data_IF_968065491485
#
_entry.id   IF_968065491485
#
_cell.length_a   1.000
_cell.length_b   1.000
_cell.length_c   1.000
_cell.angle_alpha   90.00
_cell.angle_beta   90.00
_cell.angle_gamma   90.00
#
_symmetry.space_group_name_H-M   'P 1'
#
loop_
_entity.id
_entity.type
_entity.pdbx_description
1 polymer ?
#
# COMPACT_ATOMS: atom_id res chain seq x y z
N UNK A 1 15.16 10.31 -46.92
CA UNK A 1 16.07 10.98 -45.99
C UNK A 1 15.01 11.26 -45.07
N UNK A 2 14.84 10.52 -44.04
CA UNK A 2 14.59 10.62 -42.73
C UNK A 2 15.45 11.53 -41.98
N UNK A 3 14.73 13.01 -41.45
CA UNK A 3 15.84 13.41 -40.37
C UNK A 3 14.81 13.24 -38.77
N UNK A 4 15.63 11.97 -38.35
CA UNK A 4 15.36 11.46 -36.74
C UNK A 4 16.02 13.30 -36.55
N UNK A 5 14.76 13.64 -36.06
CA UNK A 5 14.68 14.86 -35.17
C UNK A 5 15.51 14.32 -33.70
N UNK A 6 16.73 14.19 -33.53
CA UNK A 6 17.74 13.73 -32.40
C UNK A 6 16.45 14.77 -30.89
N UNK A 7 15.84 14.98 -30.21
CA UNK A 7 14.91 15.02 -29.54
C UNK A 7 15.87 15.25 -28.25
N UNK A 8 16.73 16.45 -28.31
CA UNK A 8 17.78 16.95 -27.43
C UNK A 8 17.00 16.93 -26.05
N UNK A 9 17.64 15.92 -24.96
CA UNK A 9 17.07 15.90 -23.66
C UNK A 9 17.58 16.69 -22.77
N UNK A 10 16.34 17.68 -22.52
CA UNK A 10 16.48 18.47 -21.65
C UNK A 10 16.68 18.54 -20.19
N UNK A 11 17.65 18.62 -19.62
CA UNK A 11 18.23 18.61 -18.49
C UNK A 11 17.14 19.92 -17.86
N UNK A 12 16.50 19.30 -16.94
CA UNK A 12 15.35 20.29 -16.21
C UNK A 12 15.76 20.53 -14.78
N UNK A 13 16.70 19.39 -14.46
CA UNK A 13 17.47 20.20 -12.65
C UNK A 13 18.74 20.51 -12.79
N UNK A 14 18.41 21.76 -12.49
CA UNK A 14 19.82 22.89 -12.57
C UNK A 14 20.31 22.72 -11.31
N UNK A 15 21.61 22.48 -11.16
CA UNK A 15 22.75 22.51 -9.87
C UNK A 15 22.23 23.77 -9.13
N UNK A 16 21.78 23.58 -7.72
CA UNK A 16 21.93 24.37 -6.71
C UNK A 16 22.71 23.87 -5.45
N UNK A 17 22.95 24.57 -4.59
CA UNK A 17 24.34 24.28 -3.94
C UNK A 17 23.16 22.74 -2.36
N UNK A 18 22.16 22.82 -2.84
CA UNK A 18 21.57 21.93 -1.75
C UNK A 18 20.86 20.76 -2.67
N UNK A 19 20.73 20.60 -3.91
CA UNK A 19 20.40 19.30 -4.51
C UNK A 19 21.68 18.88 -5.80
N UNK A 20 22.99 19.11 -5.27
CA UNK A 20 23.70 18.04 -5.84
C UNK A 20 23.87 16.21 -5.98
N UNK A 21 23.27 15.90 -5.40
CA UNK A 21 22.68 14.96 -5.16
C UNK A 21 21.65 14.18 -6.53
N UNK A 22 20.38 15.13 -6.54
CA UNK A 22 19.84 14.59 -7.58
C UNK A 22 20.34 15.48 -9.23
N UNK A 23 21.19 16.43 -8.78
CA UNK A 23 21.89 17.18 -10.29
C UNK A 23 22.81 15.93 -10.65
N UNK A 24 23.72 14.98 -9.87
CA UNK A 24 24.48 14.42 -10.41
C UNK A 24 24.42 13.20 -11.63
N UNK A 25 23.08 12.57 -10.94
CA UNK A 25 23.07 11.37 -11.84
C UNK A 25 22.30 12.05 -12.75
N UNK A 26 21.02 12.71 -12.54
CA UNK A 26 20.35 13.78 -14.16
C UNK A 26 21.50 13.89 -15.16
N UNK A 27 22.89 14.52 -14.59
CA UNK A 27 23.69 14.71 -15.67
C UNK A 27 24.24 13.63 -16.36
N UNK A 28 25.28 12.89 -15.83
CA UNK A 28 25.53 11.31 -15.91
C UNK A 28 24.72 10.81 -16.89
N UNK A 29 23.37 10.90 -16.57
CA UNK A 29 22.60 10.41 -17.87
C UNK A 29 22.40 11.06 -18.97
N UNK A 30 22.18 12.66 -18.79
CA UNK A 30 22.39 13.37 -20.21
C UNK A 30 23.45 13.10 -20.84
N UNK A 31 24.89 12.86 -20.05
CA UNK A 31 26.33 12.61 -20.72
C UNK A 31 26.26 11.37 -21.14
N UNK A 32 25.43 10.31 -20.62
CA UNK A 32 25.63 9.10 -21.35
C UNK A 32 24.39 9.01 -22.46
N UNK A 33 23.18 9.58 -22.80
CA UNK A 33 22.36 10.17 -23.64
C UNK A 33 23.01 10.18 -24.92
N UNK A 34 23.75 11.48 -24.73
CA UNK A 34 24.37 11.94 -25.77
C UNK A 34 25.87 11.36 -26.45
N UNK A 35 26.53 10.37 -25.27
CA UNK A 35 27.11 9.82 -25.70
C UNK A 35 28.53 10.54 -25.42
N UNK A 36 28.56 11.04 -24.32
CA UNK A 36 29.45 11.91 -23.91
C UNK A 36 30.40 11.77 -22.32
N UNK A 37 29.63 10.61 -21.70
CA UNK A 37 30.24 10.11 -20.65
C UNK A 37 31.69 10.16 -20.50
N UNK A 38 32.58 9.36 -21.50
CA UNK A 38 33.99 9.15 -21.29
C UNK A 38 34.50 10.10 -21.03
N UNK A 39 34.08 11.44 -21.57
CA UNK A 39 34.54 12.20 -21.69
C UNK A 39 34.95 13.62 -20.18
N UNK A 40 33.97 13.78 -19.21
CA UNK A 40 33.90 14.12 -18.23
C UNK A 40 33.78 12.49 -16.90
N UNK A 41 33.58 11.96 -17.23
CA UNK A 41 33.33 10.84 -15.92
C UNK A 41 33.54 9.36 -16.67
N UNK A 42 34.91 9.23 -16.58
CA UNK A 42 35.86 7.87 -17.27
C UNK A 42 37.61 7.97 -16.96
N UNK A 43 38.03 6.69 -17.13
CA UNK A 43 39.79 6.89 -17.79
C UNK A 43 39.72 7.92 -19.34
N UNK A 44 39.90 8.96 -18.67
CA UNK A 44 39.84 10.14 -19.81
C UNK A 44 40.77 9.48 -20.66
N UNK A 45 39.90 9.81 -21.90
CA UNK A 45 40.41 9.91 -23.50
C UNK A 45 41.77 10.75 -23.42
N UNK A 46 42.91 10.65 -23.20
CA UNK A 46 43.74 11.53 -23.14
C UNK A 46 44.01 12.18 -24.29
N UNK A 47 43.68 13.78 -24.29
CA UNK A 47 43.54 14.95 -25.09
C UNK A 47 44.98 14.22 -26.43
N UNK A 48 44.14 14.24 -27.62
CA UNK A 48 45.14 13.38 -28.77
C UNK A 48 46.16 15.01 -28.64
N UNK A 49 46.85 15.09 -29.18
CA UNK A 49 48.52 15.46 -29.79
C UNK A 49 48.40 15.94 -30.57
N UNK A 50 47.39 15.52 -31.47
CA UNK A 50 47.07 16.12 -32.53
C UNK A 50 45.15 16.73 -33.01
N UNK A 51 44.58 17.47 -33.05
CA UNK A 51 43.58 17.99 -33.19
C UNK A 51 42.30 17.20 -34.00
N UNK A 52 42.32 15.83 -33.07
CA UNK A 52 41.31 15.20 -33.20
C UNK A 52 40.04 15.74 -33.19
N UNK A 53 39.27 16.24 -34.55
CA UNK A 53 38.11 17.09 -34.45
C UNK A 53 36.75 16.39 -33.63
N UNK A 54 36.66 15.47 -33.46
CA UNK A 54 36.33 14.43 -33.18
C UNK A 54 35.98 14.38 -31.52
N UNK A 55 37.30 14.58 -31.17
CA UNK A 55 37.82 14.68 -29.59
C UNK A 55 37.02 15.92 -28.83
N UNK A 56 37.80 16.90 -30.02
CA UNK A 56 37.45 18.47 -29.59
C UNK A 56 35.40 18.47 -29.67
N UNK A 57 34.92 18.36 -30.40
CA UNK A 57 33.40 17.78 -30.37
C UNK A 57 32.75 17.95 -29.13
N UNK A 58 33.17 16.06 -28.88
CA UNK A 58 32.36 15.43 -28.12
C UNK A 58 32.72 15.79 -26.36
N UNK A 59 33.94 16.56 -25.77
CA UNK A 59 34.66 17.72 -24.96
C UNK A 59 33.73 18.94 -25.02
N UNK A 60 33.50 19.65 -26.09
CA UNK A 60 32.37 20.87 -26.41
C UNK A 60 30.73 20.29 -25.76
N UNK A 61 30.75 19.40 -26.27
CA UNK A 61 29.48 19.00 -26.03
C UNK A 61 29.33 18.15 -24.59
N UNK A 62 30.28 17.90 -23.98
CA UNK A 62 30.12 17.64 -22.68
C UNK A 62 30.23 18.41 -21.56
N UNK A 63 31.00 19.83 -22.55
CA UNK A 63 31.24 21.13 -20.72
C UNK A 63 29.73 21.57 -21.67
N UNK A 64 29.17 22.02 -22.53
CA UNK A 64 27.57 22.18 -22.91
C UNK A 64 26.56 21.66 -21.79
N UNK A 65 26.52 20.51 -21.83
CA UNK A 65 25.59 19.71 -20.96
C UNK A 65 25.93 19.91 -19.72
N UNK A 66 27.13 19.75 -19.51
CA UNK A 66 27.06 20.31 -17.81
C UNK A 66 27.10 21.78 -17.74
N UNK A 67 27.36 22.55 -18.02
CA UNK A 67 27.27 23.77 -18.43
C UNK A 67 25.77 24.58 -18.52
N UNK A 68 24.98 23.36 -18.82
CA UNK A 68 23.66 24.17 -19.36
C UNK A 68 22.92 23.87 -17.84
N UNK A 69 23.13 23.06 -17.54
CA UNK A 69 22.61 22.35 -16.15
C UNK A 69 23.68 23.56 -15.06
N UNK A 70 24.20 23.96 -14.81
CA UNK A 70 24.42 24.89 -14.00
C UNK A 70 23.52 26.73 -13.61
N UNK A 71 23.47 26.93 -12.30
CA UNK A 71 22.78 27.93 -12.02
C UNK A 71 23.57 29.08 -12.78
N UNK A 72 23.04 29.89 -13.06
CA UNK A 72 24.25 31.36 -12.95
C UNK A 72 25.44 31.84 -12.11
N UNK A 73 25.30 31.70 -10.91
CA UNK A 73 25.80 31.75 -9.62
C UNK A 73 26.72 30.53 -9.90
N UNK A 74 26.88 29.66 -10.18
CA UNK A 74 27.29 28.31 -10.00
C UNK A 74 28.52 28.54 -11.34
N UNK A 75 27.51 28.84 -12.36
CA UNK A 75 28.43 28.68 -13.41
C UNK A 75 29.84 29.95 -13.84
N UNK A 76 29.26 31.17 -12.41
CA UNK A 76 30.53 32.08 -12.62
C UNK A 76 31.51 31.34 -11.79
N UNK A 77 31.29 30.29 -11.04
CA UNK A 77 32.22 30.19 -9.80
C UNK A 77 32.73 29.43 -11.34
N UNK A 78 32.66 28.48 -11.18
CA UNK A 78 33.45 27.15 -12.63
C UNK A 78 33.66 27.96 -13.80
N UNK A 79 33.44 29.09 -14.12
CA UNK A 79 33.96 29.83 -15.54
C UNK A 79 35.42 29.55 -15.86
N UNK A 80 36.53 29.25 -15.24
CA UNK A 80 37.73 29.08 -15.56
C UNK A 80 38.12 27.80 -15.96
N UNK A 81 37.54 26.61 -15.26
CA UNK A 81 37.12 25.39 -16.02
C UNK A 81 36.63 25.09 -17.47
N UNK A 82 35.61 26.01 -16.96
CA UNK A 82 34.56 26.02 -18.45
C UNK A 82 35.52 26.56 -19.76
N UNK A 83 36.76 27.64 -19.51
CA UNK A 83 37.15 28.24 -20.30
C UNK A 83 38.55 27.58 -20.81
N UNK A 84 39.08 26.87 -19.70
CA UNK A 84 40.00 25.57 -19.91
C UNK A 84 39.62 24.34 -20.89
N UNK A 85 38.48 24.62 -21.57
CA UNK A 85 38.07 23.47 -22.42
C UNK A 85 38.36 22.08 -22.05
N UNK A 86 37.93 21.56 -20.74
CA UNK A 86 38.28 20.53 -19.92
C UNK A 86 37.23 19.68 -18.99
N UNK A 87 36.32 18.97 -20.20
CA UNK A 87 34.52 18.60 -19.40
C UNK A 87 35.60 17.80 -18.05
N UNK A 88 36.37 16.76 -18.23
CA UNK A 88 37.07 16.02 -16.79
C UNK A 88 36.78 16.89 -15.58
N UNK A 89 38.16 18.37 -15.96
CA UNK A 89 38.32 18.69 -15.18
C UNK A 89 37.18 19.69 -14.04
N UNK A 90 36.30 20.45 -15.50
CA UNK A 90 34.95 20.83 -14.51
C UNK A 90 33.99 19.98 -14.11
N UNK A 91 34.07 18.53 -14.58
CA UNK A 91 33.62 17.71 -13.43
C UNK A 91 33.86 17.53 -12.36
N UNK A 92 35.21 17.31 -12.10
CA UNK A 92 35.79 16.88 -11.06
C UNK A 92 35.64 18.45 -10.22
N UNK A 93 35.96 19.57 -10.78
CA UNK A 93 35.70 20.95 -10.15
C UNK A 93 34.33 21.15 -8.99
N UNK A 94 33.64 20.72 -9.98
CA UNK A 94 32.38 20.88 -9.56
C UNK A 94 31.58 19.41 -8.86
N UNK A 95 32.45 17.93 -8.61
CA UNK A 95 32.02 16.93 -7.84
C UNK A 95 32.67 17.74 -6.59
N UNK A 96 33.78 17.97 -6.33
CA UNK A 96 34.72 18.09 -5.06
C UNK A 96 34.96 19.14 -4.69
N UNK A 97 34.15 20.11 -5.63
CA UNK A 97 33.74 21.71 -4.85
C UNK A 97 32.88 21.73 -4.06
N UNK A 98 31.22 21.40 -4.98
CA UNK A 98 29.94 21.04 -4.68
C UNK A 98 29.94 19.79 -3.38
N UNK A 99 30.34 18.62 -3.64
CA UNK A 99 30.46 17.54 -2.76
C UNK A 99 30.50 17.89 -1.06
N UNK A 100 31.58 18.99 -1.28
CA UNK A 100 31.83 19.40 0.03
C UNK A 100 30.76 20.34 0.78
N UNK A 101 30.31 20.95 -0.04
CA UNK A 101 29.15 21.90 0.34
C UNK A 101 28.31 21.50 0.86
N UNK A 102 27.57 19.93 -0.17
CA UNK A 102 27.04 19.32 0.57
C UNK A 102 27.13 18.54 1.97
N UNK A 103 28.52 18.81 2.63
CA UNK A 103 28.61 18.82 4.11
C UNK A 103 27.91 19.73 4.70
N UNK A 104 26.61 20.00 4.22
CA UNK A 104 26.06 21.27 5.42
C UNK A 104 25.39 19.79 6.21
N UNK A 105 25.61 19.90 7.65
CA UNK A 105 25.44 19.10 8.63
C UNK A 105 24.49 19.03 8.90
N UNK A 106 23.26 19.95 8.55
CA UNK A 106 21.82 20.32 8.85
C UNK A 106 20.97 19.28 7.67
N UNK A 107 21.64 19.55 5.91
CA UNK A 107 21.04 18.62 5.51
C UNK A 107 21.50 17.25 5.65
N UNK A 108 22.41 16.40 5.97
CA UNK A 108 22.75 15.17 6.52
C UNK A 108 21.48 14.97 7.89
N UNK A 109 22.00 16.06 8.80
CA UNK A 109 20.37 15.80 9.95
C UNK A 109 19.30 15.25 9.58
N UNK A 110 19.03 16.34 8.61
CA UNK A 110 17.36 15.83 8.24
C UNK A 110 17.54 15.05 7.36
N UNK A 111 17.96 14.20 6.64
CA UNK A 111 18.73 12.98 6.12
C UNK A 111 18.22 11.91 7.26
N UNK A 112 19.03 12.19 7.84
CA UNK A 112 19.34 10.90 9.04
C UNK A 112 17.85 10.73 9.54
N UNK A 113 17.08 12.01 10.36
CA UNK A 113 15.88 12.12 10.31
C UNK A 113 15.04 11.84 9.35
N UNK A 114 14.90 11.49 8.53
CA UNK A 114 14.05 10.98 7.10
C UNK A 114 13.67 10.02 7.29
N UNK A 115 15.42 9.61 7.23
CA UNK A 115 15.77 7.97 7.62
C UNK A 115 14.66 7.00 8.45
N UNK A 116 15.04 7.80 9.73
CA UNK A 116 15.13 7.31 11.55
C UNK A 116 12.69 7.40 11.52
N UNK A 117 12.54 8.24 10.69
CA UNK A 117 11.61 8.57 10.88
C UNK A 117 10.54 7.88 9.95
N UNK A 118 11.14 7.37 8.74
CA UNK A 118 10.75 6.56 7.64
C UNK A 118 9.47 5.63 7.96
N UNK A 119 8.18 5.72 7.95
CA UNK A 119 7.19 4.61 8.55
C UNK A 119 6.20 4.14 6.77
N UNK A 120 6.27 3.25 6.93
CA UNK A 120 5.44 2.12 5.99
C UNK A 120 4.19 2.31 5.95
N UNK A 121 3.46 2.77 5.47
CA UNK A 121 1.65 3.08 5.16
C UNK A 121 0.91 1.60 4.06
N UNK A 122 0.34 0.86 4.61
CA UNK A 122 0.00 0.36 4.08
C UNK A 122 -1.28 0.40 2.94
N UNK A 123 -2.16 1.64 3.52
CA UNK A 123 -3.01 1.67 2.76
C UNK A 123 -2.83 2.84 1.64
N UNK A 124 -1.81 3.00 2.14
CA UNK A 124 -1.31 4.36 0.94
C UNK A 124 -0.06 3.99 0.12
N UNK A 125 0.71 3.22 0.25
CA UNK A 125 2.39 2.61 -0.74
C UNK A 125 2.09 1.25 -0.24
N UNK A 126 3.15 0.45 -1.27
CA UNK A 126 2.93 -0.81 -1.46
C UNK A 126 4.33 -1.20 -0.65
N UNK A 127 4.67 -2.63 -0.19
CA UNK A 127 6.14 -2.22 0.32
C UNK A 127 7.31 -2.02 -0.38
N UNK A 128 7.07 -2.68 -1.52
CA UNK A 128 8.53 -2.12 -2.57
C UNK A 128 8.35 -0.53 -2.75
N UNK A 129 7.36 0.64 -2.87
CA UNK A 129 7.44 1.61 -2.29
C UNK A 129 8.16 2.42 -1.49
N UNK A 130 7.84 2.20 -0.20
CA UNK A 130 8.48 2.12 0.69
C UNK A 130 10.38 1.41 1.20
N UNK A 131 10.27 0.51 0.84
CA UNK A 131 12.03 -0.17 0.39
C UNK A 131 12.24 0.98 -0.63
N UNK A 132 11.69 1.55 -1.28
CA UNK A 132 12.75 2.16 -2.66
C UNK A 132 12.76 3.23 -1.96
N UNK A 133 11.65 3.97 -1.12
CA UNK A 133 11.87 5.26 -0.32
C UNK A 133 13.69 5.33 0.72
N UNK A 134 13.16 4.13 1.29
CA UNK A 134 14.55 3.82 2.31
C UNK A 134 15.87 3.74 1.62
N UNK A 135 16.03 3.17 0.43
CA UNK A 135 16.95 3.22 -0.18
C UNK A 135 17.31 4.33 -1.38
N UNK A 136 16.79 5.54 -1.64
CA UNK A 136 16.70 6.94 -2.11
C UNK A 136 17.24 7.15 -0.80
N UNK A 137 16.65 7.56 0.20
CA UNK A 137 17.44 8.13 1.69
C UNK A 137 18.90 7.22 1.74
N UNK A 138 18.97 6.35 1.31
CA UNK A 138 20.22 5.66 1.76
C UNK A 138 21.54 6.32 0.65
N UNK A 139 20.85 6.33 -0.76
CA UNK A 139 21.88 7.17 -1.37
C UNK A 139 22.08 7.94 -1.32
N UNK A 140 20.91 9.50 -1.06
CA UNK A 140 21.41 10.86 -0.71
C UNK A 140 22.62 10.41 0.56
N UNK A 141 22.08 9.69 1.35
CA UNK A 141 23.12 9.59 2.57
C UNK A 141 23.84 9.35 2.51
N UNK A 142 24.83 8.67 1.34
CA UNK A 142 26.33 8.22 0.53
C UNK A 142 27.32 8.45 0.57
N UNK A 143 26.97 10.22 0.42
CA UNK A 143 27.68 11.01 -0.28
C UNK A 143 28.32 11.68 1.23
N UNK A 144 27.80 11.22 2.45
CA UNK A 144 28.50 11.38 3.49
C UNK A 144 29.07 10.64 4.70
N UNK A 145 29.74 11.31 5.61
CA UNK A 145 30.46 10.04 6.57
C UNK A 145 29.45 9.13 6.86
N UNK A 146 29.77 7.93 7.22
CA UNK A 146 28.97 6.17 8.18
C UNK A 146 27.72 6.66 7.25
N UNK A 147 27.06 6.12 6.25
CA UNK A 147 25.97 6.02 5.46
C UNK A 147 25.27 4.83 6.27
N UNK A 148 23.93 4.85 6.52
CA UNK A 148 23.04 3.92 6.88
C UNK A 148 23.74 1.84 5.91
N UNK A 149 24.38 1.59 7.13
CA UNK A 149 24.51 -0.04 6.08
C UNK A 149 23.26 -0.87 5.91
N UNK A 150 23.26 -2.09 5.47
CA UNK A 150 22.28 -3.05 5.21
C UNK A 150 21.62 -3.58 6.34
N UNK A 151 22.47 -4.05 7.17
CA UNK A 151 21.98 -4.26 8.65
C UNK A 151 20.71 -3.09 9.52
N UNK A 152 21.46 -1.48 9.10
CA UNK A 152 20.66 -0.23 9.73
C UNK A 152 19.21 -0.19 8.92
N UNK A 153 19.41 -0.51 7.31
CA UNK A 153 18.63 -0.22 6.41
C UNK A 153 17.35 -1.76 7.01
N UNK A 154 18.03 -2.89 7.18
CA UNK A 154 16.85 -3.80 7.64
C UNK A 154 16.39 -3.52 8.84
N UNK A 155 16.94 -2.89 10.02
CA UNK A 155 16.54 -2.80 11.73
C UNK A 155 15.21 -0.92 11.29
N UNK A 156 15.64 -0.37 9.84
CA UNK A 156 14.45 0.78 9.73
C UNK A 156 13.15 -0.06 8.83
N UNK A 157 13.35 -1.03 8.54
CA UNK A 157 12.21 -1.65 7.63
C UNK A 157 11.65 -2.59 8.43
N UNK A 158 11.72 -3.04 9.68
CA UNK A 158 11.25 -3.46 10.61
C UNK A 158 10.76 -2.46 11.55
N UNK A 159 11.73 -1.52 12.07
CA UNK A 159 10.90 -0.93 13.01
C UNK A 159 10.02 0.36 12.58
N UNK A 160 9.92 -0.08 11.12
CA UNK A 160 8.84 1.24 10.35
C UNK A 160 7.48 0.70 10.00
N UNK A 161 7.75 -0.55 10.16
CA UNK A 161 6.24 -1.71 9.92
C UNK A 161 5.65 -0.75 10.90
N UNK A 162 3.98 -0.83 10.54
CA UNK A 162 3.10 -0.77 11.94
C UNK A 162 2.96 -1.49 12.94
N UNK A 163 2.60 -0.41 13.91
CA UNK A 163 2.31 -1.36 15.88
C UNK A 163 1.14 -1.90 15.55
N UNK A 164 0.61 -2.31 14.76
CA UNK A 164 -0.84 -2.78 14.70
C UNK A 164 -1.28 -3.56 13.96
N UNK A 165 -2.00 -4.92 14.72
CA UNK A 165 -2.23 -5.60 13.80
C UNK A 165 -1.45 -7.32 13.47
N UNK A 166 -1.25 -7.50 12.06
CA UNK A 166 -0.40 -8.74 11.91
C UNK A 166 1.06 -7.98 11.70
N UNK A 167 1.78 -6.71 11.28
CA UNK A 167 2.62 -6.25 11.45
C UNK A 167 3.42 -5.75 12.87
N UNK A 168 2.69 -6.32 14.07
CA UNK A 168 3.34 -6.31 15.27
C UNK A 168 4.04 -7.62 15.53
N UNK A 169 3.24 -8.84 15.02
CA UNK A 169 3.56 -9.79 14.62
C UNK A 169 4.96 -10.15 13.99
N UNK A 170 5.09 -9.46 12.38
CA UNK A 170 5.96 -9.64 12.02
C UNK A 170 7.42 -8.64 12.50
N UNK A 171 6.81 -7.80 12.76
CA UNK A 171 8.35 -7.03 13.66
C UNK A 171 8.81 -7.99 14.45
N UNK A 172 8.11 -8.97 15.32
CA UNK A 172 9.00 -9.24 16.81
C UNK A 172 9.63 -10.93 16.29
N UNK A 173 8.96 -11.55 15.29
CA UNK A 173 9.35 -12.42 14.22
C UNK A 173 10.57 -12.07 13.39
N UNK A 174 10.70 -11.18 13.46
CA UNK A 174 11.51 -10.48 12.51
C UNK A 174 12.77 -9.97 13.02
N UNK A 175 12.84 -9.41 14.39
CA UNK A 175 13.83 -8.49 15.27
C UNK A 175 15.07 -9.47 15.69
N UNK A 176 14.47 -10.97 16.04
CA UNK A 176 15.66 -11.66 16.19
C UNK A 176 16.45 -12.89 15.59
N UNK A 177 16.64 -12.06 13.75
CA UNK A 177 17.16 -13.17 13.18
C UNK A 177 18.00 -12.05 13.03
N UNK A 178 19.33 -13.06 12.24
CA UNK A 178 20.38 -12.32 11.43
C UNK A 178 19.79 -12.36 9.60
N UNK A 179 18.70 -12.09 9.43
CA UNK A 179 18.30 -12.22 8.01
C UNK A 179 18.99 -10.92 6.96
N UNK A 180 19.43 -10.80 6.09
CA UNK A 180 20.10 -10.09 5.43
C UNK A 180 18.56 -8.68 4.72
N UNK A 181 19.25 -7.74 4.39
CA UNK A 181 18.14 -6.82 3.85
C UNK A 181 16.82 -7.67 3.27
N UNK A 182 17.55 -7.59 1.77
CA UNK A 182 17.08 -8.54 0.69
C UNK A 182 16.10 -9.91 1.31
N UNK A 183 16.66 -10.71 2.38
CA UNK A 183 15.84 -11.86 2.53
C UNK A 183 14.43 -11.54 3.61
N UNK A 184 14.96 -10.43 4.18
CA UNK A 184 13.75 -9.75 5.41
C UNK A 184 12.77 -8.85 4.54
N UNK A 185 12.96 -8.39 3.10
CA UNK A 185 11.59 -8.22 2.59
C UNK A 185 11.14 -9.29 2.04
N UNK A 186 11.33 -10.49 2.05
CA UNK A 186 10.87 -11.70 1.30
C UNK A 186 9.82 -12.08 1.95
N UNK A 187 10.59 -12.06 3.52
CA UNK A 187 9.67 -12.85 4.56
C UNK A 187 8.74 -12.09 4.79
N UNK A 188 8.80 -10.91 4.56
CA UNK A 188 7.27 -9.62 5.34
C UNK A 188 6.60 -10.07 4.18
N UNK A 189 7.02 -10.26 3.25
CA UNK A 189 6.03 -10.11 1.50
C UNK A 189 5.20 -11.52 2.17
N UNK A 190 5.94 -12.60 2.13
CA UNK A 190 5.76 -13.76 3.06
C UNK A 190 4.36 -14.08 4.10
N UNK A 191 5.00 -13.42 5.14
CA UNK A 191 4.15 -13.08 6.19
C UNK A 191 2.47 -12.01 6.12
N UNK A 192 2.83 -10.92 4.92
CA UNK A 192 1.91 -10.08 4.61
C UNK A 192 0.85 -11.23 3.41
N UNK A 193 1.73 -12.35 2.72
CA UNK A 193 0.51 -13.34 1.88
C UNK A 193 -0.02 -14.18 2.99
N UNK A 194 0.29 -14.82 3.61
CA UNK A 194 -0.16 -15.64 4.80
C UNK A 194 -1.54 -15.28 5.29
N UNK A 195 -1.15 -14.51 5.85
CA UNK A 195 -2.05 -13.38 7.18
C UNK A 195 -3.23 -12.84 5.83
N UNK A 196 -3.14 -12.32 4.49
CA UNK A 196 -4.21 -12.59 3.72
C UNK A 196 -5.16 -13.88 3.08
N UNK A 197 -4.33 -14.57 3.18
CA UNK A 197 -5.05 -16.00 3.14
C UNK A 197 -5.46 -16.60 4.06
N UNK A 198 -5.10 -16.48 5.41
CA UNK A 198 -5.89 -17.06 6.69
C UNK A 198 -7.07 -16.32 6.73
N UNK A 199 -7.45 -14.75 6.57
CA UNK A 199 -8.38 -14.12 6.70
C UNK A 199 -9.20 -14.33 5.46
N UNK A 200 -9.06 -14.63 4.69
CA UNK A 200 -9.71 -15.22 3.07
C UNK A 200 -11.04 -16.37 4.12
N UNK A 201 -9.44 -17.15 4.38
CA UNK A 201 -10.31 -18.98 5.16
C UNK A 201 -11.37 -18.25 5.93
N UNK A 202 -10.76 -17.52 6.50
CA UNK A 202 -12.07 -16.93 8.26
C UNK A 202 -13.08 -16.40 7.42
N UNK A 203 -13.14 -15.65 6.26
CA UNK A 203 -14.20 -14.88 6.29
C UNK A 203 -15.14 -16.13 5.70
N UNK A 204 -14.34 -16.70 4.69
CA UNK A 204 -15.36 -18.24 4.27
C UNK A 204 -15.97 -19.12 5.14
N UNK A 205 -15.48 -19.69 6.25
CA UNK A 205 -16.00 -20.32 7.25
C UNK A 205 -16.87 -19.30 8.07
N UNK A 206 -17.01 -18.42 8.36
CA UNK A 206 -18.17 -17.33 8.72
C UNK A 206 -19.24 -17.07 7.86
N UNK A 207 -18.83 -17.11 6.54
CA UNK A 207 -20.45 -17.18 5.82
C UNK A 207 -20.95 -18.84 5.33
N UNK A 208 -19.89 -20.10 5.59
CA UNK A 208 -20.40 -21.45 5.74
C UNK A 208 -21.08 -21.47 7.10
N UNK A 209 -20.59 -21.11 8.44
CA UNK A 209 -21.24 -20.86 9.53
C UNK A 209 -23.17 -20.10 9.40
N UNK A 210 -22.71 -18.78 8.79
CA UNK A 210 -24.07 -18.32 8.35
C UNK A 210 -25.16 -18.95 7.54
N UNK A 211 -24.59 -19.37 6.28
CA UNK A 211 -25.59 -20.50 5.72
C UNK A 211 -26.02 -21.46 6.17
N UNK A 212 -25.11 -22.35 7.27
CA UNK A 212 -25.79 -23.69 8.01
C UNK A 212 -26.41 -22.98 8.84
N UNK A 213 -26.58 -22.42 10.11
CA UNK A 213 -26.89 -21.45 10.80
C UNK A 213 -28.78 -21.36 10.04
N UNK A 214 -28.66 -20.66 8.83
CA UNK A 214 -29.81 -20.51 8.38
C UNK A 214 -30.67 -21.27 7.74
N UNK A 215 -30.11 -22.34 7.20
CA UNK A 215 -30.49 -23.79 6.79
C UNK A 215 -31.34 -24.45 7.87
N UNK A 216 -30.56 -24.59 9.10
CA UNK A 216 -31.21 -24.93 10.09
C UNK A 216 -32.46 -24.47 10.99
N UNK A 217 -32.45 -23.26 10.47
CA UNK A 217 -33.61 -22.34 10.63
C UNK A 217 -34.89 -22.37 10.11
N UNK A 218 -34.75 -22.80 8.96
CA UNK A 218 -35.96 -23.17 7.55
C UNK A 218 -36.28 -24.39 7.67
N UNK A 219 -35.64 -25.61 8.46
CA UNK A 219 -35.62 -26.61 8.79
C UNK A 219 -36.69 -26.82 9.80
N UNK A 220 -36.36 -26.42 10.90
CA UNK A 220 -37.16 -25.98 12.66
C UNK A 220 -38.08 -24.95 12.20
N UNK A 221 -38.21 -24.08 11.18
CA UNK A 221 -39.60 -23.34 10.70
C UNK A 221 -40.86 -24.82 9.82
N UNK A 222 -40.42 -25.38 8.68
CA UNK A 222 -40.92 -26.21 7.92
C UNK A 222 -41.03 -27.38 8.98
N UNK A 223 -40.60 -27.76 9.88
CA UNK A 223 -41.28 -28.74 11.24
C UNK A 223 -42.21 -28.71 11.56
N UNK A 224 -42.10 -27.45 12.06
CA UNK A 224 -43.25 -26.24 13.10
C UNK A 224 -44.61 -26.43 12.87
N UNK A 225 -44.69 -25.53 10.95
CA UNK A 225 -45.44 -25.47 9.65
C UNK A 225 -46.67 -26.85 9.98
N UNK A 226 -45.56 -27.73 9.60
CA UNK A 226 -46.42 -29.41 9.72
C UNK A 226 -46.88 -30.24 10.65
N UNK A 227 -46.30 -29.41 12.07
CA UNK A 227 -47.08 -29.85 13.31
C UNK A 227 -48.59 -29.07 13.66
N UNK A 228 -47.85 -27.83 13.28
CA UNK A 228 -49.19 -26.95 13.24
C UNK A 228 -50.22 -27.43 12.66
N UNK A 229 -50.40 -28.15 11.21
CA UNK A 229 -50.74 -28.65 10.45
C UNK A 229 -51.65 -29.74 10.23
N UNK A 230 -50.71 -30.69 11.14
CA UNK A 230 -51.18 -31.85 11.88
C UNK A 230 -52.62 -31.86 12.90
N UNK A 231 -52.14 -30.52 13.63
CA UNK A 231 -52.84 -30.83 14.50
C UNK A 231 -54.33 -29.74 14.52
N UNK A 232 -54.03 -28.58 13.39
CA UNK A 232 -55.22 -28.33 12.93
C UNK A 232 -56.17 -29.75 12.18
N UNK A 233 -56.05 -30.51 11.26
CA UNK A 233 -56.43 -31.66 10.54
C UNK A 233 -56.95 -32.88 11.86
N UNK A 234 -56.34 -32.97 13.01
CA UNK A 234 -56.75 -33.74 14.41
C UNK A 234 -57.97 -32.74 14.81
N UNK A 235 -57.62 -31.33 15.22
CA UNK A 235 -59.66 -30.44 15.76
C UNK A 235 -60.85 -30.53 14.40
N UNK A 236 -60.33 -30.58 13.24
CA UNK A 236 -61.16 -30.39 12.32
C UNK A 236 -61.71 -32.29 11.87
N UNK A 237 -60.79 -33.39 12.58
CA UNK A 237 -61.62 -34.53 12.68
C UNK A 237 -62.83 -34.49 13.75
N UNK A 238 -62.23 -33.85 15.17
CA UNK A 238 -63.06 -33.85 16.25
C UNK A 238 -64.40 -33.00 16.11
N UNK A 239 -64.30 -31.83 15.43
CA UNK A 239 -65.21 -31.58 15.14
C UNK A 239 -66.41 -31.91 14.02
N UNK A 240 -66.01 -32.67 13.14
CA UNK A 240 -66.74 -33.40 12.34
C UNK A 240 -67.44 -35.13 12.80
N UNK A 241 -66.55 -35.56 13.62
CA UNK A 241 -67.09 -36.35 14.89
C UNK A 241 -68.04 -35.97 15.66
N UNK A 242 -67.85 -34.38 16.35
CA UNK A 242 -69.21 -33.89 17.26
C UNK A 242 -70.30 -33.71 16.84
N UNK A 243 -69.99 -32.60 14.96
CA UNK A 243 -70.96 -32.74 14.20
C UNK A 243 -72.14 -34.10 13.55
N UNK A 244 -71.38 -35.14 13.84
CA UNK A 244 -72.11 -36.50 12.98
C UNK A 244 -72.61 -36.95 14.34
N UNK A 245 -72.22 -36.98 15.39
CA UNK A 245 -72.87 -37.76 17.29
C UNK A 245 -73.97 -36.40 17.31
N UNK A 246 -73.55 -35.13 17.33
CA UNK A 246 -74.84 -34.14 17.34
C UNK A 246 -76.17 -34.10 16.07
N UNK A 247 -75.96 -34.96 15.18
CA UNK A 247 -76.96 -35.07 13.67
C UNK A 247 -77.54 -36.45 14.51
N UNK A 248 -77.32 -37.62 14.81
CA UNK A 248 -77.97 -38.49 15.65
C UNK A 248 -78.46 -38.31 16.70
N UNK A 249 -78.49 -37.18 17.45
CA UNK A 249 -79.52 -36.87 18.43
C UNK A 249 -80.42 -35.78 18.23
N UNK A 250 -81.15 -35.41 17.29
CA UNK A 250 -82.42 -35.31 16.91
C UNK A 250 -82.82 -36.46 16.05
N UNK A 251 -84.50 -36.63 15.86
CA UNK A 251 -85.47 -35.84 16.71
C UNK A 251 -86.22 -37.39 17.83
N UNK A 252 -85.99 -36.51 18.92
CA UNK A 252 -86.66 -36.93 20.28
C UNK A 252 -87.43 -36.03 21.21
N UNK A 253 -87.84 -34.70 20.44
CA UNK A 253 -88.10 -33.46 20.96
C UNK A 253 -88.76 -32.65 19.86
N UNK A 254 -89.97 -33.26 19.55
CA UNK A 254 -91.32 -32.47 18.78
C UNK A 254 -92.68 -33.15 19.76
N UNK A 255 -92.53 -32.41 21.34
CA UNK A 255 -93.62 -32.40 21.88
C UNK A 255 -93.35 -31.95 23.79
N UNK A 256 -93.42 -31.04 23.81
CA UNK A 256 -94.40 -30.20 24.85
C UNK A 256 -93.90 -29.22 25.45
N UNK A 257 -94.94 -28.43 24.45
CA UNK A 257 -95.33 -26.66 24.92
C UNK A 257 -95.59 -26.82 26.48
N UNK A 258 -95.51 -25.92 26.97
CA UNK A 258 -95.85 -24.62 28.05
C UNK A 258 -94.43 -25.28 29.08
N UNK A 259 -93.76 -24.19 30.03
CA UNK A 259 -94.20 -23.60 31.26
C UNK A 259 -93.67 -22.45 30.86
N UNK A 260 -94.13 -21.43 31.12
CA UNK A 260 -93.70 -19.75 31.42
C UNK A 260 -92.86 -19.92 32.96
N UNK A 261 -91.74 -19.07 33.02
CA UNK A 261 -91.33 -18.22 34.42
C UNK A 261 -90.16 -17.67 34.02
N UNK A 262 -90.06 -16.29 34.02
CA UNK A 262 -89.89 -14.85 34.99
C UNK A 262 -88.85 -14.81 35.51
N UNK A 263 -88.18 -14.01 35.10
CA UNK A 263 -86.88 -13.16 36.12
C UNK A 263 -86.02 -13.61 37.10
N UNK A 264 -84.35 -13.32 36.48
CA UNK A 264 -83.38 -12.63 37.53
C UNK A 264 -82.14 -11.97 36.32
N UNK A 265 -82.08 -10.89 35.70
CA UNK A 265 -81.47 -9.68 36.57
C UNK A 265 -79.95 -10.33 37.41
N UNK A 266 -78.92 -9.15 36.55
CA UNK A 266 -77.77 -9.26 37.45
C UNK A 266 -76.62 -10.56 37.57
N UNK A 267 -75.62 -9.96 36.90
CA UNK A 267 -74.74 -8.77 36.99
C UNK A 267 -73.52 -8.86 36.08
N UNK A 268 -72.74 -7.35 36.07
CA UNK A 268 -71.62 -6.82 35.51
C UNK A 268 -70.01 -7.97 36.75
N UNK A 269 -69.42 -8.13 35.64
CA UNK A 269 -68.08 -7.48 36.60
C UNK A 269 -67.40 -7.77 35.29
N UNK A 270 -65.97 -6.74 35.05
CA UNK A 270 -64.94 -5.86 34.49
C UNK A 270 -63.96 -6.34 35.96
N UNK A 271 -62.99 -6.91 35.25
CA UNK A 271 -61.38 -6.41 35.89
C UNK A 271 -60.32 -7.43 35.15
N UNK A 272 -59.88 -7.00 34.07
CA UNK A 272 -58.41 -6.34 34.38
C UNK A 272 -57.27 -6.69 34.94
N UNK A 273 -56.55 -7.55 34.21
CA UNK A 273 -55.20 -7.10 34.49
C UNK A 273 -54.44 -7.48 32.51
#
# INVERSE_FOLDING_TARGET
MADKATEKAEIEIKLEWSNFWEWKPTVIQSLAINSCLAWAIGPVPQRPSKSDGKWAEKNREAIAIIAKSLTPMICKKYLNEIIAEDANALWNAIRDGESKLVNNTQARENLVEEFYKAKYIPYSESLGDYVRRLKSIQSRLECYDNPPTDSQLRAQLITGLPLVGMWTLIQLRLRGTDKSFQETIIQIEQYEQIYKDQLKEEVVAEEEEANTEAEAIEEEEEHREEEYRKEKEEENTIIEVNQAIGSVRKPLCAMRNTWTWRSCEEGETKLNV
#
